data_IF_507498829467
#
_entry.id   IF_507498829467
#
_cell.length_a   1.000
_cell.length_b   1.000
_cell.length_c   1.000
_cell.angle_alpha   90.00
_cell.angle_beta   90.00
_cell.angle_gamma   90.00
#
_symmetry.space_group_name_H-M   'P 1'
#
loop_
_entity.id
_entity.type
_entity.pdbx_description
1 polymer ?
#
# COMPACT_ATOMS: atom_id res chain seq x y z
N UNK A 1 18.39 5.36 -14.33
CA UNK A 1 19.04 4.45 -13.25
C UNK A 1 18.66 3.87 -12.30
N UNK A 2 17.76 2.51 -12.53
CA UNK A 2 17.21 2.41 -10.75
C UNK A 2 18.31 1.69 -9.96
N UNK A 3 18.76 2.52 -8.73
CA UNK A 3 19.30 1.70 -7.60
C UNK A 3 18.97 0.72 -6.77
N UNK A 4 20.05 -0.34 -7.33
CA UNK A 4 19.17 -1.46 -6.03
C UNK A 4 18.73 -1.90 -5.00
N UNK A 5 17.42 -2.32 -4.64
CA UNK A 5 16.81 -2.03 -3.66
C UNK A 5 15.98 -0.85 -3.48
N UNK A 6 15.88 0.51 -4.33
CA UNK A 6 15.08 1.23 -4.66
C UNK A 6 13.68 0.59 -5.25
N UNK A 7 12.69 1.84 -4.91
CA UNK A 7 11.01 1.50 -5.42
C UNK A 7 11.44 1.56 -6.98
N UNK A 8 10.82 1.17 -8.17
CA UNK A 8 10.32 1.23 -9.31
C UNK A 8 9.73 2.72 -9.14
N UNK A 9 9.54 3.30 -10.39
CA UNK A 9 8.96 4.45 -10.79
C UNK A 9 6.96 3.93 -10.54
N UNK A 10 6.63 4.93 -10.18
CA UNK A 10 5.10 4.70 -10.33
C UNK A 10 4.52 4.26 -11.63
N UNK A 11 3.78 3.58 -11.79
CA UNK A 11 3.00 3.20 -12.86
C UNK A 11 1.25 2.78 -12.43
N UNK A 12 0.66 2.51 -12.63
CA UNK A 12 -0.89 2.42 -12.57
C UNK A 12 -1.10 1.28 -12.28
N UNK A 13 -2.09 0.87 -11.35
CA UNK A 13 -2.42 -0.06 -10.54
C UNK A 13 -3.00 -1.30 -11.33
N UNK A 14 -2.45 -3.00 -11.54
CA UNK A 14 -3.14 -3.42 -12.08
C UNK A 14 -3.99 -5.12 -11.73
N UNK A 15 -4.66 -5.68 -11.84
CA UNK A 15 -5.30 -6.90 -11.34
C UNK A 15 -4.49 -7.37 -10.24
N UNK A 16 -3.27 -7.70 -10.14
CA UNK A 16 -2.84 -8.33 -9.35
C UNK A 16 -2.36 -7.38 -8.45
N UNK A 17 -1.97 -6.58 -8.25
CA UNK A 17 -1.34 -5.15 -7.39
C UNK A 17 -2.64 -5.09 -6.40
N UNK A 18 -3.68 -4.92 -7.28
CA UNK A 18 -5.34 -5.38 -6.56
C UNK A 18 -5.66 -6.04 -5.37
N UNK A 19 -5.05 -7.75 -6.02
CA UNK A 19 -5.55 -8.71 -5.31
C UNK A 19 -4.66 -8.43 -3.81
N UNK A 20 -3.52 -8.15 -4.08
CA UNK A 20 -2.31 -8.10 -3.13
C UNK A 20 -2.76 -6.69 -2.09
N UNK A 21 -3.56 -5.81 -2.39
CA UNK A 21 -3.82 -4.95 -1.92
C UNK A 21 -4.71 -5.57 -1.20
N UNK A 22 -6.00 -5.92 -1.72
CA UNK A 22 -7.15 -6.28 -0.84
C UNK A 22 -6.71 -7.37 -0.37
N UNK A 23 -5.91 -8.01 -0.14
CA UNK A 23 -5.45 -9.34 1.22
C UNK A 23 -4.77 -8.68 2.08
N UNK A 24 -4.27 -7.40 1.99
CA UNK A 24 -3.58 -6.81 3.03
C UNK A 24 -4.73 -5.98 4.10
N UNK A 25 -5.41 -5.00 2.76
CA UNK A 25 -5.87 -4.32 3.42
C UNK A 25 -7.75 -4.78 4.11
N UNK A 26 -8.45 -6.06 3.88
CA UNK A 26 -8.94 -6.52 4.25
C UNK A 26 -9.94 -6.38 5.57
N UNK A 27 -9.02 -6.17 6.84
CA UNK A 27 -9.28 -6.16 8.34
C UNK A 27 -9.21 -4.51 8.35
N UNK A 28 -8.96 -3.49 7.43
CA UNK A 28 -9.08 -2.17 7.78
C UNK A 28 -10.51 -1.66 7.94
N UNK A 29 -10.48 -0.75 8.77
CA UNK A 29 -11.75 -0.02 9.02
C UNK A 29 -11.92 1.09 9.03
N UNK A 30 -12.86 1.96 8.79
CA UNK A 30 -13.00 3.45 9.38
C UNK A 30 -12.19 4.79 8.38
N UNK A 31 -11.61 3.70 6.81
CA UNK A 31 -11.19 4.57 5.55
C UNK A 31 -11.49 3.94 4.87
N UNK A 32 -12.11 3.94 3.91
CA UNK A 32 -12.19 3.72 2.38
C UNK A 32 -10.81 3.94 1.94
N UNK A 33 -10.23 3.17 1.37
CA UNK A 33 -8.94 3.08 0.23
C UNK A 33 -8.87 2.71 -0.99
N UNK A 34 -9.14 3.76 -2.40
CA UNK A 34 -8.89 3.28 -3.78
C UNK A 34 -7.44 3.55 -3.92
N UNK A 35 -6.93 2.25 -4.58
CA UNK A 35 -5.19 2.77 -5.14
C UNK A 35 -5.60 3.15 -6.62
N UNK A 36 -4.90 3.91 -6.76
CA UNK A 36 -4.49 4.20 -8.44
C UNK A 36 -3.17 4.02 -8.59
N UNK A 37 -1.95 4.40 -8.33
CA UNK A 37 -0.48 4.15 -8.46
C UNK A 37 0.22 2.78 -7.21
N UNK A 38 0.79 2.64 -8.37
CA UNK A 38 1.94 1.44 -7.34
C UNK A 38 2.98 1.66 -7.79
N UNK A 39 4.17 1.91 -6.63
CA UNK A 39 5.81 1.38 -7.17
C UNK A 39 5.59 0.42 -5.83
N UNK A 40 6.81 -0.55 -7.49
CA UNK A 40 7.14 -1.79 -6.10
C UNK A 40 8.87 -1.69 -5.45
N UNK A 41 9.25 -2.62 -4.50
CA UNK A 41 10.60 -2.66 -4.17
C UNK A 41 11.21 -4.21 -4.23
N UNK A 42 12.09 -4.80 -5.01
CA UNK A 42 12.06 -6.33 -4.47
C UNK A 42 13.42 -6.14 -2.87
N UNK A 43 13.19 -7.51 -2.37
CA UNK A 43 13.85 -7.52 -0.64
C UNK A 43 13.65 -9.26 -0.72
N UNK A 44 13.69 -9.67 0.46
CA UNK A 44 13.04 -10.64 1.18
C UNK A 44 11.39 -11.37 0.93
N UNK A 45 10.84 -10.94 -0.02
CA UNK A 45 9.50 -10.49 -0.85
C UNK A 45 9.48 -9.51 -1.56
N UNK A 46 8.41 -8.71 -1.81
CA UNK A 46 7.59 -7.69 -2.30
C UNK A 46 7.36 -6.42 -1.27
N UNK A 47 7.98 -5.29 -1.55
CA UNK A 47 7.10 -4.16 -0.94
C UNK A 47 6.33 -3.50 -1.76
N UNK A 48 5.30 -3.01 -1.43
CA UNK A 48 4.83 -2.32 -2.06
C UNK A 48 4.25 -0.99 -2.02
N UNK A 49 4.34 0.38 -2.81
CA UNK A 49 3.49 1.38 -1.82
C UNK A 49 2.71 1.78 -3.15
N UNK A 50 0.93 1.82 -2.60
CA UNK A 50 0.12 2.58 -3.12
C UNK A 50 0.04 3.86 -2.62
N UNK A 51 -0.30 4.70 -3.98
CA UNK A 51 -1.14 5.72 -3.84
C UNK A 51 -2.89 5.72 -3.35
N UNK A 52 -3.20 6.23 -2.89
CA UNK A 52 -4.64 5.97 -2.50
C UNK A 52 -5.82 7.12 -3.03
N UNK A 53 -6.88 7.22 -3.81
CA UNK A 53 -7.75 8.23 -2.75
C UNK A 53 -8.69 7.52 -1.58
N UNK A 54 -8.13 8.24 -0.61
CA UNK A 54 -8.91 7.59 0.87
C UNK A 54 -10.02 9.05 1.26
N UNK A 55 -11.10 7.92 1.61
CA UNK A 55 -12.37 8.53 2.32
C UNK A 55 -12.26 8.46 3.64
N UNK A 56 -12.18 8.74 4.67
CA UNK A 56 -11.95 8.78 6.15
C UNK A 56 -13.76 8.54 6.56
N UNK A 57 -14.28 8.13 7.36
CA UNK A 57 -16.02 8.08 8.01
C UNK A 57 -15.87 8.73 9.26
N UNK A 58 -15.72 9.88 8.55
CA UNK A 58 -15.69 11.15 9.89
C UNK A 58 -17.11 11.66 9.17
N UNK A 59 -17.76 12.44 10.52
CA UNK A 59 -18.95 13.72 10.48
C UNK A 59 -18.31 14.98 10.47
N UNK A 60 -17.97 15.59 9.05
CA UNK A 60 -18.38 15.58 7.63
C UNK A 60 -17.51 14.77 7.52
N UNK A 61 -17.71 13.76 6.20
CA UNK A 61 -16.70 12.57 5.92
C UNK A 61 -14.98 13.58 4.89
N UNK A 62 -14.18 12.86 5.23
CA UNK A 62 -13.11 13.74 4.65
C UNK A 62 -11.92 12.81 3.84
N UNK A 63 -11.50 13.72 2.83
CA UNK A 63 -10.95 13.06 1.67
C UNK A 63 -9.38 13.45 2.11
N UNK A 64 -8.68 12.24 1.90
CA UNK A 64 -6.75 12.56 1.79
C UNK A 64 -5.94 11.49 0.87
N UNK A 65 -5.33 12.34 0.12
CA UNK A 65 -4.44 11.46 -0.95
C UNK A 65 -3.35 10.30 0.46
N UNK A 66 -3.54 9.26 0.64
CA UNK A 66 -2.81 8.33 2.05
C UNK A 66 -1.66 7.72 0.74
N UNK A 67 -0.98 7.32 1.59
CA UNK A 67 0.48 6.43 0.75
C UNK A 67 0.47 5.09 1.78
N UNK A 68 0.17 4.20 1.22
CA UNK A 68 -0.43 3.12 1.63
C UNK A 68 0.96 1.55 1.65
N UNK A 69 1.52 1.33 2.66
CA UNK A 69 2.96 0.52 2.27
C UNK A 69 2.20 -1.35 2.66
N UNK A 70 2.84 -2.01 1.94
CA UNK A 70 2.49 -3.46 2.18
C UNK A 70 3.67 -4.05 1.57
N UNK A 71 3.75 -5.13 2.87
CA UNK A 71 5.04 -6.03 2.77
C UNK A 71 3.88 -7.70 2.54
N UNK A 72 4.44 -7.99 1.02
CA UNK A 72 4.23 -9.58 0.56
C UNK A 72 5.47 -10.25 0.97
N UNK A 73 6.09 -11.73 1.68
CA UNK A 73 6.91 -12.32 1.85
C UNK A 73 6.79 -13.39 0.96
N UNK A 74 8.14 -13.99 0.20
CA UNK A 74 7.92 -14.92 -0.78
C UNK A 74 7.16 -16.32 0.21
N UNK A 75 6.40 -16.63 -0.55
CA UNK A 75 5.80 -18.00 0.62
C UNK A 75 7.18 -18.86 0.78
N UNK A 76 7.13 -19.32 1.30
CA UNK A 76 7.80 -20.65 1.97
C UNK A 76 6.80 -22.18 1.64
N UNK A 77 8.03 -23.23 1.73
CA UNK A 77 7.39 -24.78 0.91
C UNK A 77 6.10 -24.59 2.16
N UNK A 78 6.07 -24.26 3.50
CA UNK A 78 5.22 -24.45 3.97
C UNK A 78 4.05 -24.00 5.09
N UNK A 79 4.53 -22.27 4.46
CA UNK A 79 3.49 -21.58 4.85
C UNK A 79 3.15 -20.65 3.69
N UNK A 80 1.48 -20.28 3.45
CA UNK A 80 1.35 -18.80 2.74
C UNK A 80 1.36 -17.92 3.49
N UNK A 81 2.56 -17.39 3.07
CA UNK A 81 2.81 -16.01 3.44
C UNK A 81 2.07 -14.57 3.66
N UNK A 82 0.83 -14.16 4.19
CA UNK A 82 0.30 -12.89 3.84
C UNK A 82 0.83 -11.69 3.77
N UNK A 83 0.15 -11.09 2.96
CA UNK A 83 0.00 -9.18 2.44
C UNK A 83 0.09 -8.89 3.70
N UNK A 84 1.18 -7.83 3.90
CA UNK A 84 0.70 -7.46 5.41
C UNK A 84 0.61 -5.70 5.15
N UNK A 85 -0.30 -4.78 5.55
CA UNK A 85 -0.28 -3.26 5.96
C UNK A 85 1.79 -2.86 6.52
N UNK A 86 2.84 -2.73 5.91
CA UNK A 86 3.68 -2.22 7.24
C UNK A 86 3.46 -0.45 7.60
N UNK A 87 2.33 0.20 7.17
CA UNK A 87 2.82 1.74 7.04
C UNK A 87 1.17 2.03 6.26
N UNK A 88 0.80 3.45 7.09
CA UNK A 88 -0.26 4.04 6.05
C UNK A 88 -0.03 5.87 6.51
N UNK A 89 0.65 6.44 5.29
CA UNK A 89 0.53 7.65 5.62
C UNK A 89 -0.25 9.08 5.18
N UNK A 90 -0.92 9.76 5.42
CA UNK A 90 -1.81 10.62 4.51
C UNK A 90 -0.83 11.87 4.06
N UNK A 91 -0.74 11.68 2.24
CA UNK A 91 0.28 12.33 2.04
C UNK A 91 0.21 14.18 2.42
N UNK A 92 0.98 14.58 2.48
CA UNK A 92 0.45 16.67 2.56
C UNK A 92 0.50 16.73 3.92
N UNK A 93 0.67 16.00 4.74
CA UNK A 93 0.85 16.35 6.52
C UNK A 93 1.90 17.02 6.87
N UNK A 94 1.83 18.37 6.73
CA UNK A 94 2.95 18.80 6.87
C UNK A 94 3.54 18.85 8.76
N UNK A 95 2.47 18.36 9.66
CA UNK A 95 2.91 18.53 11.01
C UNK A 95 2.43 17.13 12.36
N UNK A 96 3.48 16.08 11.97
CA UNK A 96 3.49 15.44 12.83
C UNK A 96 5.76 15.79 13.40
N UNK A 97 5.56 16.18 14.06
CA UNK A 97 6.52 16.29 15.19
C UNK A 97 5.96 15.25 16.29
#
# INVERSE_FOLDING_TARGET
>A
MLCPGGFTPYRDVDCRDLAIFYEATRDLRGTTYKPYLVATQEARGVNFRFICNSTIMTRPPQNAITMVCIFKPFCKEHDKARAVVTSICKMGCYNCY
#
